data_IF_860444208652
#
_entry.id   IF_860444208652
#
_cell.length_a   1.000
_cell.length_b   1.000
_cell.length_c   1.000
_cell.angle_alpha   90.00
_cell.angle_beta   90.00
_cell.angle_gamma   90.00
#
_symmetry.space_group_name_H-M   'P 1'
#
loop_
_entity.id
_entity.type
_entity.pdbx_description
1 polymer ?
#
# COMPACT_ATOMS: atom_id res chain seq x y z
N UNK A 1 -11.94 -19.22 -13.96
CA UNK A 1 -10.61 -18.66 -14.92
C UNK A 1 -9.09 -18.67 -14.49
N UNK A 2 -9.01 -20.20 -13.34
CA UNK A 2 -7.98 -20.00 -12.48
C UNK A 2 -7.01 -21.35 -12.44
N UNK A 3 -7.65 -22.46 -13.22
CA UNK A 3 -6.86 -23.93 -12.99
C UNK A 3 -5.55 -23.31 -13.81
N UNK A 4 -4.39 -24.30 -14.06
CA UNK A 4 -3.08 -23.76 -14.26
C UNK A 4 -3.00 -25.14 -15.76
N UNK A 5 -2.50 -23.73 -16.97
CA UNK A 5 -2.51 -24.79 -18.14
C UNK A 5 -3.48 -24.60 -19.03
N UNK A 6 -3.98 -25.50 -20.04
CA UNK A 6 -4.63 -24.63 -21.58
C UNK A 6 -5.82 -24.25 -20.72
N UNK A 7 -6.51 -23.81 -19.84
CA UNK A 7 -7.46 -23.18 -19.31
C UNK A 7 -7.49 -22.01 -18.76
N UNK A 8 -6.18 -21.61 -18.34
CA UNK A 8 -5.38 -20.33 -18.05
C UNK A 8 -4.91 -19.50 -18.93
N UNK A 9 -4.36 -20.60 -19.92
CA UNK A 9 -3.61 -19.48 -21.05
C UNK A 9 -5.02 -19.17 -22.28
N UNK A 10 -6.09 -19.83 -22.29
CA UNK A 10 -7.14 -19.80 -23.32
C UNK A 10 -8.13 -18.39 -22.66
N UNK A 11 -8.17 -18.37 -21.37
CA UNK A 11 -9.12 -17.60 -20.75
C UNK A 11 -7.88 -16.12 -21.10
N UNK A 12 -6.94 -15.97 -20.96
CA UNK A 12 -5.97 -15.45 -21.00
C UNK A 12 -5.99 -14.35 -22.16
N UNK A 13 -6.47 -15.54 -23.49
CA UNK A 13 -6.59 -14.45 -24.61
C UNK A 13 -8.03 -13.87 -24.96
N UNK A 14 -8.60 -14.58 -24.25
CA UNK A 14 -9.93 -13.79 -24.18
C UNK A 14 -10.09 -12.61 -22.82
N UNK A 15 -9.30 -12.37 -22.15
CA UNK A 15 -9.34 -11.02 -21.76
C UNK A 15 -8.17 -9.67 -22.54
N UNK A 16 -7.07 -10.73 -23.27
CA UNK A 16 -6.87 -9.41 -24.07
C UNK A 16 -7.35 -9.30 -25.13
N UNK A 17 -8.55 -10.48 -25.57
CA UNK A 17 -9.59 -9.39 -26.68
C UNK A 17 -10.39 -8.42 -26.30
N UNK A 18 -10.90 -8.55 -25.03
CA UNK A 18 -12.12 -8.11 -24.07
C UNK A 18 -11.82 -7.25 -23.46
N UNK A 19 -10.51 -6.79 -22.71
CA UNK A 19 -10.18 -5.94 -22.28
C UNK A 19 -9.10 -4.74 -22.60
N UNK A 20 -9.34 -3.62 -22.34
CA UNK A 20 -8.24 -2.48 -23.09
C UNK A 20 -6.94 -2.35 -21.94
N UNK A 21 -6.21 -2.22 -22.90
CA UNK A 21 -4.68 -2.23 -22.51
C UNK A 21 -4.04 -3.81 -21.96
N UNK A 22 -4.76 -4.82 -22.21
CA UNK A 22 -4.35 -6.09 -21.53
C UNK A 22 -3.50 -7.16 -22.85
N UNK A 23 -2.15 -6.87 -22.47
CA UNK A 23 -1.69 -8.33 -23.01
C UNK A 23 -1.85 -9.73 -23.22
N UNK A 24 -2.00 -10.43 -24.02
CA UNK A 24 -2.57 -11.94 -23.67
C UNK A 24 -1.29 -13.05 -23.46
N UNK A 25 -1.26 -12.60 -21.95
CA UNK A 25 -0.59 -13.42 -20.97
C UNK A 25 -1.88 -14.29 -20.70
N UNK A 26 -1.28 -15.46 -19.67
CA UNK A 26 -2.02 -16.29 -18.91
C UNK A 26 -2.82 -15.71 -18.26
N UNK A 27 -4.33 -16.31 -18.11
CA UNK A 27 -5.03 -14.83 -16.98
C UNK A 27 -5.07 -14.88 -15.50
N UNK A 28 -4.88 -13.65 -15.04
CA UNK A 28 -5.12 -13.23 -13.57
C UNK A 28 -6.06 -13.05 -13.11
N UNK A 29 -6.34 -13.24 -11.60
CA UNK A 29 -7.37 -13.01 -10.63
C UNK A 29 -7.48 -11.19 -11.41
N UNK A 30 -6.94 -10.79 -11.26
CA UNK A 30 -7.64 -9.10 -11.66
C UNK A 30 -8.20 -8.82 -13.01
N UNK A 31 -7.62 -9.44 -13.81
CA UNK A 31 -8.28 -9.51 -14.78
C UNK A 31 -9.82 -10.11 -15.19
N UNK A 32 -9.68 -11.32 -14.36
CA UNK A 32 -10.79 -12.02 -14.33
C UNK A 32 -11.79 -11.35 -13.49
N UNK A 33 -11.31 -10.39 -12.40
CA UNK A 33 -12.61 -9.64 -11.82
C UNK A 33 -12.85 -8.73 -12.32
N UNK A 34 -12.45 -8.09 -13.47
CA UNK A 34 -12.67 -6.73 -14.31
C UNK A 34 -13.39 -7.52 -15.32
N UNK A 35 -13.28 -8.29 -16.02
CA UNK A 35 -14.12 -9.51 -16.98
C UNK A 35 -15.42 -9.63 -16.20
N UNK A 36 -15.74 -10.46 -15.25
CA UNK A 36 -16.19 -10.88 -14.44
C UNK A 36 -17.64 -9.97 -14.30
N UNK A 37 -17.10 -8.50 -13.39
CA UNK A 37 -17.95 -7.27 -13.24
C UNK A 37 -18.22 -6.77 -14.73
N UNK A 38 -17.73 -6.45 -15.43
CA UNK A 38 -18.07 -5.74 -16.73
C UNK A 38 -19.03 -6.65 -17.67
N UNK A 39 -18.89 -8.20 -17.56
CA UNK A 39 -20.10 -8.70 -18.37
C UNK A 39 -21.12 -9.52 -17.48
N UNK A 40 -20.66 -9.29 -16.37
CA UNK A 40 -21.96 -9.95 -15.48
C UNK A 40 -22.71 -8.57 -14.76
N UNK A 41 -22.14 -8.07 -14.61
CA UNK A 41 -22.48 -6.33 -13.64
C UNK A 41 -24.20 -6.59 -13.50
N UNK A 42 -25.34 -6.77 -14.13
CA UNK A 42 -26.45 -6.77 -13.87
C UNK A 42 -26.53 -7.49 -12.62
N UNK A 43 -25.95 -9.40 -12.33
CA UNK A 43 -25.50 -9.78 -11.31
C UNK A 43 -25.60 -9.54 -10.10
N UNK A 44 -23.71 -9.04 -10.19
CA UNK A 44 -22.40 -8.67 -9.34
C UNK A 44 -23.03 -7.16 -8.99
N UNK A 45 -22.72 -6.02 -9.47
CA UNK A 45 -22.94 -4.60 -9.68
C UNK A 45 -23.24 -4.02 -8.15
N UNK A 46 -24.18 -4.45 -8.00
CA UNK A 46 -25.22 -3.51 -6.84
C UNK A 46 -24.42 -3.85 -5.50
N UNK A 47 -23.52 -4.99 -5.56
CA UNK A 47 -23.11 -5.44 -3.98
C UNK A 47 -21.32 -5.15 -4.04
N UNK A 48 -20.82 -4.36 -5.63
CA UNK A 48 -19.59 -4.07 -5.73
C UNK A 48 -19.18 -2.26 -5.25
N UNK A 49 -18.58 -2.01 -4.78
CA UNK A 49 -18.24 -0.97 -4.06
C UNK A 49 -16.68 -0.56 -5.21
N UNK A 50 -16.47 0.23 -6.14
CA UNK A 50 -15.46 0.64 -6.50
C UNK A 50 -14.64 1.91 -5.72
N UNK A 51 -13.95 1.45 -4.99
CA UNK A 51 -13.09 2.98 -4.45
C UNK A 51 -12.38 3.41 -4.63
N UNK A 52 -11.86 4.77 -4.76
CA UNK A 52 -11.37 5.71 -5.67
C UNK A 52 -10.95 7.13 -4.79
N UNK A 53 -11.61 7.15 -3.60
CA UNK A 53 -11.21 8.21 -2.92
C UNK A 53 -10.27 8.32 -1.85
N UNK A 54 -9.84 7.01 -1.01
CA UNK A 54 -8.50 7.25 -1.04
C UNK A 54 -7.95 5.54 -1.63
N UNK A 55 -6.35 5.57 -1.62
CA UNK A 55 -5.33 4.77 -2.01
C UNK A 55 -5.64 3.22 -1.63
N UNK A 56 -6.76 2.72 -1.17
CA UNK A 56 -6.98 1.16 -0.85
C UNK A 56 -5.73 0.21 -1.68
N UNK A 57 -5.38 0.93 -3.20
CA UNK A 57 -4.59 0.31 -3.51
C UNK A 57 -3.79 1.54 -4.26
N UNK A 58 -1.96 1.92 -4.24
CA UNK A 58 -1.77 3.18 -4.39
C UNK A 58 -0.66 2.38 -5.25
N UNK A 59 -0.75 2.93 -6.67
CA UNK A 59 0.28 2.43 -7.54
C UNK A 59 1.47 3.44 -7.16
N UNK A 60 2.97 2.24 -6.45
CA UNK A 60 4.24 2.87 -5.91
C UNK A 60 4.83 4.33 -7.35
N UNK A 61 4.82 3.90 -7.93
CA UNK A 61 5.74 5.11 -8.79
C UNK A 61 5.17 6.23 -8.81
N UNK A 62 3.51 6.68 -8.77
CA UNK A 62 3.11 7.84 -8.62
C UNK A 62 3.67 8.47 -7.08
N UNK A 63 3.88 7.66 -6.27
CA UNK A 63 3.81 7.47 -4.71
C UNK A 63 4.97 8.14 -3.80
N UNK A 64 6.11 7.02 -4.41
CA UNK A 64 7.30 6.96 -3.39
C UNK A 64 8.25 7.90 -3.63
N UNK A 65 8.31 8.72 -4.39
CA UNK A 65 8.92 10.14 -5.07
C UNK A 65 8.82 11.25 -4.26
N UNK A 66 7.24 11.03 -3.19
CA UNK A 66 6.56 12.45 -3.25
C UNK A 66 6.09 11.84 -1.57
N UNK A 67 6.91 10.87 -0.42
CA UNK A 67 6.86 11.17 0.79
C UNK A 67 7.56 12.15 1.55
N UNK A 68 9.05 12.72 1.02
CA UNK A 68 9.19 14.25 1.42
C UNK A 68 8.51 15.15 1.32
N UNK A 69 7.93 15.28 0.40
CA UNK A 69 6.74 16.12 0.40
C UNK A 69 5.52 15.75 0.71
N UNK A 70 5.04 15.18 1.38
CA UNK A 70 4.10 14.76 2.01
C UNK A 70 4.23 14.79 3.33
N UNK A 71 5.54 14.24 4.39
CA UNK A 71 6.24 14.95 5.26
C UNK A 71 5.77 16.40 5.36
N UNK A 72 6.49 17.12 4.56
CA UNK A 72 6.63 18.48 4.80
C UNK A 72 4.94 19.36 4.70
N UNK A 73 4.43 18.38 4.44
CA UNK A 73 2.57 19.54 3.73
C UNK A 73 1.86 18.60 4.88
N UNK A 74 1.86 17.36 4.91
CA UNK A 74 0.68 16.76 5.86
C UNK A 74 0.91 15.69 6.60
N UNK A 75 0.00 15.24 7.07
CA UNK A 75 -0.57 13.92 8.38
C UNK A 75 -0.69 13.00 7.89
N UNK A 76 -0.72 11.59 8.75
CA UNK A 76 -1.05 10.47 8.29
C UNK A 76 -2.50 10.21 8.74
N UNK A 77 -3.35 9.57 8.45
CA UNK A 77 -5.14 9.57 8.61
C UNK A 77 -5.55 9.54 7.82
N UNK A 78 -5.10 10.12 6.27
CA UNK A 78 -5.73 10.95 5.22
C UNK A 78 -5.66 9.83 4.42
N UNK A 79 -5.19 8.96 4.02
CA UNK A 79 -5.40 7.70 3.39
C UNK A 79 -5.45 7.91 1.69
N UNK A 80 -5.21 8.80 1.38
CA UNK A 80 -5.36 9.17 -0.35
C UNK A 80 -4.05 9.94 -0.81
N UNK A 81 -3.93 10.79 -1.87
CA UNK A 81 -2.61 11.12 -2.58
C UNK A 81 -1.70 12.28 -1.52
N UNK A 82 -2.46 12.79 -0.44
CA UNK A 82 -2.06 13.48 0.61
C UNK A 82 -1.04 12.96 1.32
N UNK A 83 -1.47 11.39 1.99
CA UNK A 83 -0.60 10.44 2.68
C UNK A 83 -1.23 8.93 2.30
N UNK A 84 -1.15 8.04 1.77
CA UNK A 84 -1.31 7.12 1.41
C UNK A 84 -1.67 6.42 2.27
N UNK A 85 -2.79 5.44 2.07
CA UNK A 85 -3.27 4.31 2.59
C UNK A 85 -1.91 3.42 2.03
N UNK A 86 -1.77 2.54 1.22
CA UNK A 86 -1.64 1.65 0.71
C UNK A 86 -0.23 1.94 -0.48
N UNK A 87 1.02 1.29 -0.20
CA UNK A 87 1.39 1.82 -1.88
C UNK A 87 1.78 0.48 -1.99
N UNK A 88 1.38 0.09 -3.18
CA UNK A 88 1.77 -1.16 -3.88
C UNK A 88 2.55 -1.46 -5.14
N UNK A 89 3.66 -2.44 -5.11
CA UNK A 89 4.69 -2.39 -5.31
C UNK A 89 4.40 -3.48 -7.12
N UNK A 90 3.04 -3.17 -7.58
CA UNK A 90 2.79 -3.59 -8.63
C UNK A 90 4.37 -3.99 -9.99
N UNK A 91 4.19 -5.09 -10.67
CA UNK A 91 5.37 -4.97 -11.40
C UNK A 91 6.58 -5.47 -10.86
N UNK A 92 6.99 -5.27 -9.30
CA UNK A 92 8.21 -5.53 -8.64
C UNK A 92 8.37 -6.89 -8.09
N UNK A 93 8.89 -7.53 -8.37
CA UNK A 93 9.42 -9.31 -8.22
C UNK A 93 10.38 -9.10 -6.87
N UNK A 94 10.66 -8.94 -6.06
CA UNK A 94 11.97 -8.86 -5.18
C UNK A 94 12.04 -10.49 -4.90
N UNK A 95 11.42 -11.71 -4.88
CA UNK A 95 11.41 -12.87 -4.72
C UNK A 95 11.69 -13.54 -6.18
N UNK A 96 12.21 -13.68 -6.90
CA UNK A 96 12.60 -13.71 -7.70
C UNK A 96 12.06 -14.37 -9.27
N UNK A 97 10.31 -14.19 -9.22
CA UNK A 97 9.51 -14.35 -9.98
C UNK A 97 9.67 -13.89 -11.79
N UNK A 98 9.78 -14.40 -12.67
CA UNK A 98 9.72 -13.85 -14.09
C UNK A 98 8.17 -12.78 -13.89
N UNK A 99 9.10 -11.72 -14.87
CA UNK A 99 7.84 -11.27 -15.36
C UNK A 99 7.94 -9.65 -14.93
N UNK A 100 8.73 -9.80 -14.00
CA UNK A 100 9.49 -8.66 -13.72
C UNK A 100 9.18 -7.36 -14.63
N UNK A 101 8.87 -6.21 -14.29
CA UNK A 101 8.12 -5.11 -14.98
C UNK A 101 9.37 -3.84 -14.96
N UNK A 102 9.96 -3.73 -13.39
CA UNK A 102 10.64 -2.71 -13.14
C UNK A 102 12.20 -3.13 -12.46
N UNK A 103 13.16 -2.33 -12.74
CA UNK A 103 14.46 -2.79 -12.08
C UNK A 103 14.63 -2.95 -10.37
N UNK A 104 15.02 -4.30 -10.44
CA UNK A 104 15.18 -4.54 -9.06
C UNK A 104 15.54 -3.66 -8.06
N UNK A 105 16.60 -2.82 -8.59
CA UNK A 105 17.07 -1.98 -7.44
C UNK A 105 16.15 -0.14 -7.18
N UNK A 106 15.56 -0.46 -8.63
CA UNK A 106 14.68 0.62 -7.93
C UNK A 106 13.03 0.53 -7.34
N UNK A 107 13.05 -1.14 -7.80
CA UNK A 107 12.36 -1.39 -6.41
C UNK A 107 11.96 -1.93 -5.04
N UNK A 108 13.50 -2.55 -4.78
CA UNK A 108 13.93 -2.32 -3.59
C UNK A 108 14.34 -0.93 -2.82
N UNK A 109 14.98 0.36 -3.65
CA UNK A 109 15.09 1.41 -3.27
C UNK A 109 13.75 1.94 -2.58
N UNK A 110 12.36 1.89 -3.83
CA UNK A 110 11.26 2.15 -3.29
C UNK A 110 10.81 1.83 -2.11
N UNK A 111 10.86 0.13 -2.05
CA UNK A 111 10.29 -1.03 -0.86
C UNK A 111 10.89 -0.49 0.51
N UNK A 112 12.28 0.22 0.73
CA UNK A 112 12.65 0.56 1.96
C UNK A 112 12.42 2.10 2.16
N UNK A 113 12.15 2.94 1.47
CA UNK A 113 11.62 4.20 1.25
C UNK A 113 10.02 3.98 1.73
N UNK A 114 8.84 2.95 1.44
CA UNK A 114 8.01 3.32 1.82
C UNK A 114 7.86 2.43 2.84
N UNK A 115 8.75 1.12 3.41
CA UNK A 115 8.48 0.91 4.78
C UNK A 115 9.10 2.25 5.75
N UNK A 116 10.25 2.70 5.50
CA UNK A 116 10.76 3.88 6.32
C UNK A 116 9.54 5.05 6.47
N UNK A 117 8.92 5.03 5.21
CA UNK A 117 7.82 6.21 5.46
C UNK A 117 6.65 6.18 6.62
N UNK A 118 6.25 4.62 6.45
CA UNK A 118 5.62 4.18 6.75
C UNK A 118 5.68 3.82 9.01
N UNK A 119 7.27 3.41 8.62
CA UNK A 119 7.51 2.65 10.02
C UNK A 119 8.10 4.11 11.37
N UNK A 120 8.54 5.61 10.50
CA UNK A 120 8.52 6.62 10.94
C UNK A 120 7.20 6.89 11.71
N UNK A 121 5.63 6.56 11.59
CA UNK A 121 4.24 6.75 11.70
C UNK A 121 4.77 5.80 13.38
N UNK A 122 5.48 4.58 13.78
CA UNK A 122 5.47 3.47 14.83
C UNK A 122 6.56 4.46 15.91
N UNK A 123 7.53 4.51 15.37
CA UNK A 123 9.04 5.16 15.95
C UNK A 123 8.66 6.36 16.50
N UNK A 124 7.73 7.39 15.68
CA UNK A 124 7.36 8.35 16.18
C UNK A 124 6.82 8.47 17.68
N UNK A 125 6.23 7.19 17.94
CA UNK A 125 5.18 6.85 19.16
C UNK A 125 6.39 6.71 20.49
N UNK A 126 7.34 6.35 20.01
CA UNK A 126 8.31 5.94 21.16
C UNK A 126 9.35 6.90 20.57
N UNK A 127 9.25 7.75 20.19
CA UNK A 127 10.43 9.30 20.03
C UNK A 127 11.69 8.76 19.50
N UNK A 128 11.46 7.91 18.43
CA UNK A 128 12.45 7.93 16.98
C UNK A 128 12.40 7.71 16.57
N UNK A 129 12.68 8.27 14.71
CA UNK A 129 12.59 8.57 14.12
C UNK A 129 13.99 7.94 12.62
N UNK A 130 13.89 7.62 11.60
CA UNK A 130 14.96 6.87 10.36
C UNK A 130 15.71 8.54 10.26
N UNK A 131 16.68 8.43 9.91
CA UNK A 131 17.54 9.99 9.53
C UNK A 131 16.93 10.11 8.19
N UNK A 132 16.92 9.26 7.42
CA UNK A 132 16.14 9.33 5.99
C UNK A 132 15.41 8.52 5.96
N UNK A 133 14.42 8.23 4.62
CA UNK A 133 13.64 7.11 4.62
C UNK A 133 14.51 6.55 3.56
N UNK A 134 15.74 6.74 3.05
CA UNK A 134 16.96 6.41 2.31
C UNK A 134 18.09 5.05 3.33
N UNK A 135 17.91 5.00 4.63
CA UNK A 135 18.49 4.49 5.49
C UNK A 135 17.89 4.21 6.80
N UNK A 136 18.57 2.84 7.53
CA UNK A 136 18.00 2.15 8.72
C UNK A 136 18.22 2.35 9.77
N UNK A 137 19.19 4.10 10.08
CA UNK A 137 19.23 4.25 11.10
C UNK A 137 18.44 5.00 11.53
N UNK A 138 18.41 5.06 12.75
CA UNK A 138 17.28 5.76 13.54
C UNK A 138 18.35 7.16 14.77
N UNK A 139 17.11 8.28 14.66
CA UNK A 139 17.65 9.35 15.43
C UNK A 139 16.77 9.60 16.54
N UNK A 140 16.57 9.94 17.77
CA UNK A 140 16.10 10.92 18.53
C UNK A 140 15.31 11.71 18.52
N UNK A 141 13.70 12.07 18.47
CA UNK A 141 13.03 13.26 18.22
C UNK A 141 13.15 13.90 19.04
N UNK A 142 12.48 13.51 20.66
CA UNK A 142 12.57 14.13 21.63
C UNK A 142 13.80 13.75 22.82
N UNK A 143 14.13 14.25 23.50
CA UNK A 143 15.06 14.06 25.25
C UNK A 143 14.13 12.55 26.10
N UNK A 144 14.45 11.87 26.49
CA UNK A 144 14.17 11.30 27.29
C UNK A 144 13.51 11.92 28.71
N UNK A 145 12.38 11.64 29.36
CA UNK A 145 11.83 11.91 30.61
C UNK A 145 11.34 11.25 31.87
N UNK A 146 11.70 11.81 32.84
CA UNK A 146 11.44 10.67 34.27
C UNK A 146 9.73 10.68 34.23
N UNK A 147 9.17 11.09 33.20
CA UNK A 147 8.04 11.47 33.50
C UNK A 147 6.56 10.76 31.86
N UNK A 148 6.79 9.70 31.53
CA UNK A 148 6.58 8.81 29.88
C UNK A 148 5.48 8.78 30.06
N UNK A 149 4.47 8.87 30.85
CA UNK A 149 3.01 8.90 30.42
C UNK A 149 2.56 10.07 30.33
N UNK A 150 3.11 11.22 30.75
CA UNK A 150 2.85 12.99 30.68
C UNK A 150 2.53 12.97 29.45
N UNK A 151 2.52 12.22 27.94
CA UNK A 151 2.27 12.63 26.81
C UNK A 151 1.55 13.85 26.31
N UNK A 152 2.30 15.10 26.52
CA UNK A 152 1.82 16.40 26.14
C UNK A 152 1.04 16.15 24.98
N UNK A 153 1.39 15.14 23.95
CA UNK A 153 1.14 14.88 22.47
C UNK A 153 -0.24 13.81 22.47
N UNK A 154 -1.64 14.11 22.33
CA UNK A 154 -2.90 13.72 22.52
C UNK A 154 -2.66 12.73 21.25
N UNK A 155 -1.92 13.26 20.11
CA UNK A 155 -2.07 12.06 18.57
C UNK A 155 -1.16 11.25 19.46
N UNK A 156 -0.50 11.01 19.41
CA UNK A 156 0.65 10.02 20.43
C UNK A 156 -0.15 9.42 21.32
N UNK A 157 -0.80 9.71 22.24
CA UNK A 157 -1.49 9.26 23.43
C UNK A 157 -2.45 8.54 22.74
N UNK A 158 -3.23 8.95 21.53
CA UNK A 158 -4.06 8.22 20.86
C UNK A 158 -3.98 7.14 20.24
N UNK A 159 -2.95 7.16 18.92
CA UNK A 159 -1.81 5.76 18.49
C UNK A 159 -1.37 4.86 19.47
N UNK A 160 -1.46 5.09 20.60
CA UNK A 160 -0.61 4.35 21.44
C UNK A 160 -1.78 3.50 22.63
N UNK A 161 -3.01 4.39 22.38
CA UNK A 161 -3.88 3.50 23.59
C UNK A 161 -5.51 3.61 22.36
N UNK A 162 -5.27 3.36 20.82
CA UNK A 162 -6.52 3.23 19.80
C UNK A 162 -7.63 2.74 20.68
N UNK A 163 -8.87 3.08 20.00
CA UNK A 163 -10.01 2.79 20.64
C UNK A 163 -10.60 1.54 19.66
N UNK A 164 -9.67 1.13 18.65
CA UNK A 164 -10.31 0.09 18.13
C UNK A 164 -9.65 -0.91 18.57
N UNK A 165 -8.38 -0.72 19.94
CA UNK A 165 -8.01 -2.05 20.67
C UNK A 165 -8.80 -1.39 21.79
N UNK A 166 -10.02 -1.20 22.25
CA UNK A 166 -11.18 -1.38 23.28
C UNK A 166 -11.85 -1.83 23.27
N UNK A 167 -12.14 -2.81 22.23
CA UNK A 167 -13.24 -3.74 22.17
C UNK A 167 -12.44 -5.09 22.58
N UNK A 168 -12.78 -5.34 23.66
CA UNK A 168 -12.59 -6.65 24.75
C UNK A 168 -12.73 -6.77 25.67
N UNK A 169 -13.27 -5.84 26.21
CA UNK A 169 -13.68 -5.41 27.73
C UNK A 169 -15.73 -5.23 27.75
N UNK A 170 -15.87 -6.30 27.69
CA UNK A 170 -17.54 -6.74 28.05
C UNK A 170 -17.86 -8.01 27.78
#
# INVERSE_FOLDING_TARGET
>A
MGPRGPVRERYGRVFAEALSNRAAWEADDQSALVYLLATERGRWGDKVFLESSYHLHGFWEEIVGRYEEMRSRWRPGLGDHRWPLVTHFVGCKPCGEPGATYEAAACREGMERALNFADDQILGLYGFQHESLGTTAVRRVRNDTGRPLDADDEEIGRLLHPEFRAAGIN
#
